data_IF_679151754310
#
_entry.id   IF_679151754310
#
_cell.length_a   1.000
_cell.length_b   1.000
_cell.length_c   1.000
_cell.angle_alpha   90.00
_cell.angle_beta   90.00
_cell.angle_gamma   90.00
#
_symmetry.space_group_name_H-M   'P 1'
#
loop_
_entity.id
_entity.type
_entity.pdbx_description
1 polymer ?
#
# COMPACT_ATOMS: atom_id res chain seq x y z
N UNK A 1 35.73 59.96 29.19
CA UNK A 1 34.32 58.84 28.83
C UNK A 1 33.82 58.69 27.40
N UNK A 2 35.23 58.23 26.49
CA UNK A 2 34.28 58.03 25.15
C UNK A 2 35.12 56.48 24.68
N UNK A 3 35.95 56.19 25.65
CA UNK A 3 36.91 55.09 26.05
C UNK A 3 35.74 53.29 26.28
N UNK A 4 35.23 53.52 26.96
CA UNK A 4 33.85 52.71 27.52
C UNK A 4 33.35 52.26 26.56
N UNK A 5 32.32 53.32 25.96
CA UNK A 5 31.38 52.82 24.90
C UNK A 5 32.04 51.80 23.62
N UNK A 6 33.66 52.25 23.18
CA UNK A 6 34.16 51.16 22.05
C UNK A 6 34.12 50.09 22.74
N UNK A 7 34.31 49.53 24.14
CA UNK A 7 34.21 48.22 24.57
C UNK A 7 33.17 47.28 25.35
N UNK A 8 31.59 48.13 24.80
CA UNK A 8 30.32 47.70 24.92
C UNK A 8 30.06 47.31 23.29
N UNK A 9 30.68 48.27 22.53
CA UNK A 9 30.48 48.13 21.07
C UNK A 9 31.04 46.51 20.23
N UNK A 10 32.60 46.38 20.38
CA UNK A 10 33.05 45.17 20.24
C UNK A 10 32.44 43.90 21.00
N UNK A 11 32.29 44.25 22.33
CA UNK A 11 31.53 43.06 22.93
C UNK A 11 29.81 42.32 22.20
N UNK A 12 29.39 43.63 21.70
CA UNK A 12 28.08 43.57 21.19
C UNK A 12 28.07 42.99 19.52
N UNK A 13 29.15 43.45 18.86
CA UNK A 13 29.96 42.99 17.91
C UNK A 13 29.89 41.54 17.56
N UNK A 14 31.12 41.25 18.28
CA UNK A 14 31.15 39.79 18.47
C UNK A 14 30.09 39.15 19.35
N UNK A 15 29.09 39.19 20.42
CA UNK A 15 28.11 38.62 20.32
C UNK A 15 26.94 37.96 19.36
N UNK A 16 26.90 39.19 18.68
CA UNK A 16 25.95 39.08 17.15
C UNK A 16 26.68 38.36 16.36
N UNK A 17 28.00 38.22 16.08
CA UNK A 17 28.74 37.24 15.12
C UNK A 17 28.89 35.75 15.37
N UNK A 18 28.66 35.50 16.95
CA UNK A 18 28.66 34.10 17.51
C UNK A 18 27.17 33.90 17.48
N UNK A 19 25.98 34.77 17.43
CA UNK A 19 25.25 34.12 17.30
C UNK A 19 24.44 34.14 15.95
N UNK A 20 24.91 34.87 14.80
CA UNK A 20 24.81 34.80 13.68
C UNK A 20 25.56 33.35 12.99
N UNK A 21 26.97 33.04 13.37
CA UNK A 21 27.25 31.58 13.34
C UNK A 21 26.62 30.52 13.78
N UNK A 22 25.68 30.49 14.67
CA UNK A 22 25.47 29.61 15.55
C UNK A 22 23.67 29.12 14.40
N UNK A 23 22.76 30.34 13.71
CA UNK A 23 21.41 30.39 13.04
C UNK A 23 22.05 29.55 12.15
N UNK A 24 22.82 29.66 11.29
CA UNK A 24 23.75 29.57 9.73
C UNK A 24 24.05 27.70 10.15
N UNK A 25 24.08 26.94 10.59
CA UNK A 25 24.23 25.44 10.88
C UNK A 25 22.84 24.44 10.87
N UNK A 26 22.03 24.95 10.36
CA UNK A 26 20.48 24.21 10.53
C UNK A 26 20.64 23.77 8.66
N UNK A 27 21.29 22.74 8.84
CA UNK A 27 21.51 21.54 7.25
C UNK A 27 20.64 20.91 7.87
N UNK A 28 18.91 21.24 6.74
CA UNK A 28 18.23 20.34 6.55
C UNK A 28 18.56 18.78 5.47
N UNK A 29 18.40 17.65 6.23
CA UNK A 29 18.58 16.40 5.31
C UNK A 29 17.55 16.66 4.77
N UNK A 30 17.69 16.52 3.13
CA UNK A 30 16.70 16.34 2.31
C UNK A 30 16.57 14.74 1.66
N UNK A 31 15.73 14.16 2.47
CA UNK A 31 15.84 12.76 2.31
C UNK A 31 15.35 12.59 0.27
N UNK A 32 16.20 12.26 -0.29
CA UNK A 32 15.89 12.01 -1.34
C UNK A 32 14.67 10.36 -1.68
N UNK A 33 13.64 10.77 -1.98
CA UNK A 33 12.01 10.21 -2.17
C UNK A 33 12.52 9.92 -3.59
N UNK A 34 13.04 8.55 -3.82
CA UNK A 34 13.02 7.79 -5.55
C UNK A 34 11.67 6.85 -5.36
N UNK A 35 10.89 7.68 -6.04
CA UNK A 35 9.44 7.02 -6.47
C UNK A 35 9.65 5.77 -7.38
N UNK A 36 10.08 5.01 -6.82
CA UNK A 36 10.33 3.85 -7.53
C UNK A 36 8.96 2.91 -7.09
N UNK A 37 8.24 1.94 -7.86
CA UNK A 37 6.79 1.56 -7.39
C UNK A 37 7.69 0.33 -6.15
N UNK A 38 7.25 0.58 -4.75
CA UNK A 38 7.76 -0.37 -4.24
C UNK A 38 6.66 -1.45 -3.76
N UNK A 39 7.14 -2.56 -4.27
CA UNK A 39 6.30 -4.28 -4.30
C UNK A 39 6.57 -4.56 -3.06
N UNK A 40 5.76 -5.02 -1.91
CA UNK A 40 5.49 -6.14 -0.95
C UNK A 40 5.13 -7.11 -1.61
N UNK A 41 6.09 -8.32 -1.74
CA UNK A 41 5.21 -9.68 -1.98
C UNK A 41 5.68 -10.57 -0.62
N UNK A 42 4.31 -11.26 -0.49
CA UNK A 42 4.01 -12.10 0.75
C UNK A 42 3.55 -13.43 -0.09
N UNK A 43 4.13 -14.58 0.06
CA UNK A 43 4.18 -15.88 -0.47
C UNK A 43 4.08 -16.98 0.74
N UNK A 44 3.06 -17.58 0.19
CA UNK A 44 3.38 -18.96 1.21
C UNK A 44 3.71 -20.21 0.01
N UNK A 45 4.23 -21.32 0.19
CA UNK A 45 4.63 -22.34 -0.65
C UNK A 45 4.40 -23.74 0.66
N UNK A 46 3.07 -24.06 0.39
CA UNK A 46 3.14 -25.23 1.56
C UNK A 46 1.98 -26.50 0.39
N UNK A 47 2.20 -27.16 0.87
CA UNK A 47 1.46 -28.58 0.02
C UNK A 47 -0.08 -28.99 1.52
N UNK A 48 -0.63 -28.84 0.71
CA UNK A 48 -2.34 -29.38 1.57
C UNK A 48 -3.08 -30.37 0.88
N UNK A 49 -3.43 -31.04 1.94
CA UNK A 49 -4.40 -31.95 1.34
C UNK A 49 -5.99 -31.74 1.79
N UNK A 50 -7.06 -31.07 0.77
CA UNK A 50 -8.17 -30.53 0.56
C UNK A 50 -9.18 -31.69 0.43
N UNK A 51 -10.00 -31.82 0.91
CA UNK A 51 -11.65 -32.90 0.71
C UNK A 51 -12.07 -31.85 -0.71
N UNK A 52 -12.52 -32.50 -1.77
CA UNK A 52 -13.64 -32.12 -2.80
C UNK A 52 -14.78 -31.20 -1.96
N UNK A 53 -14.70 -29.88 -2.52
CA UNK A 53 -15.44 -28.76 -1.71
C UNK A 53 -14.87 -28.26 -0.53
N UNK A 54 -13.69 -29.24 -0.22
CA UNK A 54 -12.92 -28.53 1.43
C UNK A 54 -12.90 -26.86 1.11
N UNK A 55 -12.38 -26.20 2.08
CA UNK A 55 -12.00 -25.27 2.84
C UNK A 55 -10.70 -25.40 3.61
N UNK A 56 -9.17 -25.04 3.31
CA UNK A 56 -8.31 -25.05 4.69
C UNK A 56 -7.92 -23.86 4.61
N UNK A 57 -7.33 -23.35 5.86
CA UNK A 57 -6.62 -22.12 6.29
C UNK A 57 -5.12 -22.19 5.90
N UNK A 58 -4.12 -21.53 4.74
CA UNK A 58 -2.87 -21.68 4.81
C UNK A 58 -2.15 -20.99 5.90
N UNK A 59 -2.61 -20.10 6.87
CA UNK A 59 -2.35 -19.27 7.92
C UNK A 59 -1.95 -17.84 7.79
N UNK A 60 -1.97 -16.94 8.37
CA UNK A 60 -1.83 -16.28 8.40
C UNK A 60 -0.66 -14.75 8.61
N UNK A 61 -0.42 -14.13 8.35
CA UNK A 61 0.59 -13.03 9.29
C UNK A 61 0.27 -11.73 9.68
N UNK A 62 0.87 -11.30 10.58
CA UNK A 62 0.49 -10.52 11.46
C UNK A 62 1.84 -9.76 11.69
N UNK A 63 2.36 -7.95 11.50
CA UNK A 63 2.88 -7.42 11.16
C UNK A 63 2.55 -6.23 12.58
N UNK A 64 3.25 -5.92 13.70
CA UNK A 64 3.14 -4.42 14.54
C UNK A 64 4.56 -3.58 14.40
N UNK A 65 4.44 -2.19 14.25
CA UNK A 65 5.26 -1.17 14.16
C UNK A 65 4.58 -0.31 15.46
N UNK A 66 5.19 0.18 16.42
CA UNK A 66 4.88 1.71 17.44
C UNK A 66 5.36 2.89 17.61
N UNK A 67 4.68 3.98 16.45
CA UNK A 67 5.86 4.81 16.21
C UNK A 67 5.40 6.43 17.07
N UNK A 68 6.37 7.09 17.46
CA UNK A 68 6.42 8.53 18.24
C UNK A 68 8.07 9.25 18.53
N UNK A 69 8.00 9.98 17.39
CA UNK A 69 8.79 11.08 17.63
C UNK A 69 9.05 12.29 18.48
N UNK A 70 9.77 12.18 19.48
CA UNK A 70 9.63 13.45 20.15
C UNK A 70 10.80 14.39 19.92
N UNK A 71 10.73 15.46 19.44
CA UNK A 71 12.65 16.20 19.50
C UNK A 71 12.35 17.30 20.34
N UNK A 72 13.44 17.54 21.37
CA UNK A 72 13.12 18.39 22.45
C UNK A 72 14.10 19.86 21.82
N UNK A 73 13.55 21.02 22.86
CA UNK A 73 14.41 22.04 22.84
C UNK A 73 15.76 22.20 22.53
N UNK A 74 16.73 22.79 21.67
CA UNK A 74 17.89 22.70 22.11
C UNK A 74 18.22 23.67 23.00
N UNK A 75 17.84 23.81 23.47
CA UNK A 75 18.13 24.81 25.18
C UNK A 75 17.51 23.64 26.55
N UNK A 76 17.04 23.20 26.10
CA UNK A 76 16.34 22.06 27.63
C UNK A 76 17.15 21.20 27.88
N UNK A 77 18.26 20.74 27.40
CA UNK A 77 19.55 19.72 27.54
C UNK A 77 19.03 18.57 28.41
N UNK A 78 19.52 17.61 28.97
CA UNK A 78 19.36 16.27 29.14
C UNK A 78 17.61 16.67 29.88
N UNK A 79 16.81 17.50 30.17
CA UNK A 79 15.74 17.17 30.80
C UNK A 79 14.95 17.26 30.02
N UNK A 80 14.95 17.14 28.42
CA UNK A 80 14.01 17.04 27.94
C UNK A 80 14.74 16.24 26.03
N UNK A 81 14.48 14.92 26.34
CA UNK A 81 15.21 14.82 25.33
C UNK A 81 14.22 14.21 24.08
N UNK A 82 14.94 14.38 22.42
CA UNK A 82 13.90 13.89 21.37
C UNK A 82 13.78 12.21 21.49
N UNK A 83 12.84 11.93 21.39
CA UNK A 83 12.30 10.20 21.47
C UNK A 83 11.69 9.75 20.12
N UNK A 84 11.97 9.27 19.77
CA UNK A 84 11.32 8.27 18.87
C UNK A 84 10.58 7.09 18.96
N UNK A 85 9.95 6.45 18.73
CA UNK A 85 9.10 5.61 18.89
C UNK A 85 8.84 4.82 17.42
N UNK A 86 8.48 4.05 16.43
CA UNK A 86 8.03 3.80 15.47
C UNK A 86 7.42 2.30 15.04
N UNK A 87 6.09 2.67 14.24
CA UNK A 87 4.67 2.46 14.23
C UNK A 87 3.81 1.92 13.34
N UNK A 88 2.84 0.42 12.85
CA UNK A 88 2.50 -0.10 12.50
C UNK A 88 1.26 -1.10 13.04
N UNK A 89 0.56 -1.78 12.37
CA UNK A 89 -0.17 -3.06 12.53
C UNK A 89 -0.38 -3.07 11.28
N UNK A 90 -0.25 -5.15 10.95
CA UNK A 90 -0.80 -5.66 9.35
C UNK A 90 -0.98 -7.12 9.82
N UNK A 91 -2.54 -7.10 9.44
CA UNK A 91 -3.24 -8.62 9.57
C UNK A 91 -3.57 -9.26 8.64
N UNK A 92 -3.14 -10.82 8.05
CA UNK A 92 -3.51 -10.54 6.66
C UNK A 92 -3.75 -12.48 7.17
N UNK A 93 -4.69 -12.95 6.02
CA UNK A 93 -5.22 -14.22 6.54
C UNK A 93 -5.23 -15.19 4.99
N UNK A 94 -4.36 -15.94 4.55
CA UNK A 94 -4.50 -16.70 3.43
C UNK A 94 -5.61 -18.37 3.43
N UNK A 95 -6.51 -18.77 2.39
CA UNK A 95 -7.56 -19.72 2.64
C UNK A 95 -7.35 -20.10 1.18
N UNK A 96 -7.31 -21.67 1.30
CA UNK A 96 -7.67 -22.10 -0.19
C UNK A 96 -9.26 -23.11 -0.13
N UNK A 97 -10.01 -22.87 -1.16
CA UNK A 97 -11.07 -23.74 -1.68
C UNK A 97 -10.65 -24.26 -2.44
N UNK A 98 -11.13 -25.66 -2.43
CA UNK A 98 -10.82 -26.75 -3.80
C UNK A 98 -12.40 -27.31 -4.34
N UNK A 99 -13.18 -27.28 -5.45
CA UNK A 99 -13.60 -27.76 -6.48
C UNK A 99 -13.27 -28.55 -7.50
N UNK A 100 -13.64 -29.86 -7.33
CA UNK A 100 -13.44 -30.71 -8.38
C UNK A 100 -14.54 -30.96 -9.08
N UNK A 101 -14.24 -30.75 -10.71
CA UNK A 101 -15.23 -31.02 -11.72
C UNK A 101 -15.21 -31.71 -12.63
N UNK A 102 -16.75 -32.35 -12.37
CA UNK A 102 -16.59 -33.39 -13.17
C UNK A 102 -17.23 -32.63 -14.92
N UNK A 103 -16.25 -32.90 -15.95
CA UNK A 103 -16.61 -32.61 -17.00
C UNK A 103 -17.89 -33.30 -17.62
N UNK A 104 -17.75 -34.31 -17.44
CA UNK A 104 -18.83 -35.32 -18.07
C UNK A 104 -20.10 -35.25 -17.47
N UNK A 105 -20.88 -34.86 -16.48
CA UNK A 105 -21.75 -34.70 -15.79
C UNK A 105 -22.65 -32.85 -16.33
N UNK A 106 -21.02 -31.81 -16.71
CA UNK A 106 -21.54 -31.16 -16.88
C UNK A 106 -21.91 -30.80 -18.22
N UNK A 107 -20.94 -31.30 -19.11
CA UNK A 107 -21.15 -31.18 -20.49
C UNK A 107 -22.76 -32.08 -21.18
N UNK A 108 -22.97 -33.28 -20.53
CA UNK A 108 -24.31 -33.70 -20.24
C UNK A 108 -25.25 -32.70 -20.29
N UNK A 109 -25.28 -31.86 -18.56
CA UNK A 109 -26.09 -30.93 -18.46
C UNK A 109 -26.77 -30.39 -19.02
N UNK A 110 -25.33 -29.10 -19.78
CA UNK A 110 -25.58 -27.90 -20.62
C UNK A 110 -25.61 -29.05 -21.90
N UNK A 111 -25.92 -29.75 -22.64
CA UNK A 111 -26.52 -30.52 -23.68
C UNK A 111 -28.28 -30.98 -23.43
N UNK A 112 -28.34 -31.44 -22.08
CA UNK A 112 -29.60 -31.20 -21.67
C UNK A 112 -30.50 -30.02 -21.88
N UNK A 113 -29.96 -29.15 -20.99
CA UNK A 113 -30.32 -27.73 -21.27
C UNK A 113 -30.67 -26.97 -22.43
N UNK A 114 -29.23 -26.93 -23.37
CA UNK A 114 -29.62 -26.57 -24.26
C UNK A 114 -30.66 -27.41 -25.29
N UNK A 115 -31.02 -28.54 -25.45
CA UNK A 115 -32.18 -29.12 -26.02
C UNK A 115 -33.33 -28.53 -25.18
N UNK A 116 -33.81 -28.33 -24.28
CA UNK A 116 -35.07 -28.15 -23.49
C UNK A 116 -34.58 -26.61 -23.45
N UNK A 117 -33.86 -25.56 -23.69
CA UNK A 117 -33.96 -24.25 -24.74
C UNK A 117 -34.83 -24.01 -26.26
N UNK A 118 -33.80 -25.36 -26.89
CA UNK A 118 -34.50 -25.92 -28.34
C UNK A 118 -35.97 -25.89 -28.38
N UNK A 119 -36.44 -26.96 -27.60
CA UNK A 119 -37.81 -27.51 -27.36
C UNK A 119 -38.73 -26.44 -26.94
N UNK A 120 -38.84 -25.88 -26.39
CA UNK A 120 -39.03 -24.52 -26.32
C UNK A 120 -38.84 -23.55 -27.34
N UNK A 121 -40.43 -23.81 -28.13
CA UNK A 121 -40.66 -22.78 -29.39
C UNK A 121 -40.76 -21.17 -28.65
N UNK A 122 -39.58 -20.63 -28.90
CA UNK A 122 -39.37 -18.80 -28.49
C UNK A 122 -41.04 -18.16 -28.33
N UNK A 123 -42.03 -18.46 -27.82
CA UNK A 123 -43.51 -17.86 -28.04
C UNK A 123 -42.98 -16.42 -27.90
N UNK A 124 -42.78 -15.97 -28.61
CA UNK A 124 -42.86 -14.05 -28.78
C UNK A 124 -42.32 -13.36 -27.58
N UNK A 125 -40.85 -13.78 -27.20
CA UNK A 125 -40.37 -12.88 -26.95
C UNK A 125 -39.06 -12.01 -27.28
N UNK A 126 -39.47 -10.57 -27.47
CA UNK A 126 -38.64 -9.63 -27.71
C UNK A 126 -37.24 -10.07 -28.02
N UNK A 127 -36.65 -9.36 -28.87
CA UNK A 127 -34.95 -9.57 -29.06
C UNK A 127 -34.78 -9.56 -27.70
N UNK A 128 -33.72 -10.00 -27.45
CA UNK A 128 -32.67 -9.95 -26.34
C UNK A 128 -31.63 -8.49 -26.57
N UNK A 129 -31.74 -7.72 -26.04
CA UNK A 129 -30.76 -5.88 -26.70
C UNK A 129 -29.26 -6.64 -26.17
N UNK A 130 -28.91 -7.65 -25.55
CA UNK A 130 -27.58 -8.25 -25.35
C UNK A 130 -26.61 -9.20 -26.21
N UNK A 131 -27.83 -9.68 -27.34
CA UNK A 131 -27.60 -10.55 -28.55
C UNK A 131 -26.75 -9.37 -29.42
N UNK A 132 -27.13 -8.46 -29.78
CA UNK A 132 -27.03 -7.11 -30.81
C UNK A 132 -25.95 -5.94 -30.10
N UNK A 133 -25.34 -6.42 -29.08
CA UNK A 133 -24.23 -5.55 -28.12
C UNK A 133 -22.80 -5.54 -29.25
N UNK A 134 -22.71 -5.20 -29.93
CA UNK A 134 -20.83 -5.46 -30.33
C UNK A 134 -20.20 -5.27 -28.90
N UNK A 135 -19.26 -5.73 -28.96
CA UNK A 135 -18.13 -5.64 -27.91
C UNK A 135 -17.11 -4.64 -28.03
N UNK A 136 -17.55 -3.44 -27.00
CA UNK A 136 -16.81 -1.92 -26.69
C UNK A 136 -15.52 -2.81 -26.87
N UNK A 137 -14.62 -1.73 -27.91
CA UNK A 137 -13.16 -1.98 -28.30
C UNK A 137 -12.28 -1.70 -26.97
N UNK A 138 -11.64 -2.90 -26.71
CA UNK A 138 -10.67 -2.08 -25.60
C UNK A 138 -9.55 -1.46 -26.00
N UNK A 139 -9.49 -0.48 -24.83
CA UNK A 139 -8.79 0.35 -25.11
C UNK A 139 -7.24 0.02 -25.70
N UNK A 140 -6.40 0.36 -26.50
CA UNK A 140 -5.34 -0.27 -26.78
C UNK A 140 -4.05 -0.11 -25.55
N UNK A 141 -3.59 -0.93 -25.21
CA UNK A 141 -2.52 -0.83 -23.88
C UNK A 141 -1.34 0.00 -25.11
N UNK A 142 -0.61 1.01 -24.44
CA UNK A 142 0.69 1.38 -25.58
C UNK A 142 1.44 0.29 -25.33
N UNK A 143 2.24 -0.06 -26.62
CA UNK A 143 2.69 -0.64 -26.94
C UNK A 143 4.50 -0.05 -26.46
N UNK A 144 4.93 -0.78 -25.05
CA UNK A 144 6.09 -0.89 -24.85
C UNK A 144 7.15 -0.38 -25.70
N UNK A 145 8.24 0.32 -25.08
CA UNK A 145 9.45 0.27 -25.79
C UNK A 145 10.43 -0.45 -25.36
#
# INVERSE_FOLDING_TARGET
MRLINRISDIRSAAICSLLLSIVLTVRGATGQTIQLPAFQQRGLQTTVVVPDRGSISLGGFSGARQSRLRFAPPFFGPLAPSRALSGSRGVGNMQMRVWVHDLQAMDAAILTEASQAKVTPKKGGRANPLASRKPKPLPRLPAGN
#
